data_IF_801525070287
#
_entry.id   IF_801525070287
#
_cell.length_a   1.000
_cell.length_b   1.000
_cell.length_c   1.000
_cell.angle_alpha   90.00
_cell.angle_beta   90.00
_cell.angle_gamma   90.00
#
_symmetry.space_group_name_H-M   'P 1'
#
loop_
_entity.id
_entity.type
_entity.pdbx_description
1 polymer ?
#
# COMPACT_ATOMS: atom_id res chain seq x y z
N UNK A 1 21.32 -16.41 -3.54
CA UNK A 1 19.87 -15.48 -2.61
C UNK A 1 19.11 -14.66 -3.32
N UNK A 2 17.69 -14.73 -3.36
CA UNK A 2 16.96 -13.67 -4.09
C UNK A 2 16.81 -12.39 -3.33
N UNK A 3 16.44 -11.84 -3.52
CA UNK A 3 16.51 -10.03 -3.01
C UNK A 3 15.08 -9.61 -3.56
N UNK A 4 14.26 -9.23 -2.49
CA UNK A 4 12.52 -8.86 -2.97
C UNK A 4 12.83 -7.40 -3.01
N UNK A 5 12.53 -6.64 -3.61
CA UNK A 5 12.42 -4.77 -3.61
C UNK A 5 12.11 -4.48 -2.17
N UNK A 6 11.73 -4.94 -1.45
CA UNK A 6 11.38 -4.83 0.09
C UNK A 6 12.71 -5.22 1.06
N UNK A 7 13.26 -5.97 0.57
CA UNK A 7 14.61 -6.36 1.20
C UNK A 7 15.62 -5.03 0.96
N UNK A 8 15.41 -3.77 -0.11
CA UNK A 8 16.21 -3.40 -0.37
C UNK A 8 16.05 -1.75 -0.20
N UNK A 9 14.53 -1.89 0.44
CA UNK A 9 13.74 -0.26 0.77
C UNK A 9 14.72 0.83 1.37
N UNK A 10 15.57 0.44 2.13
CA UNK A 10 16.65 1.42 2.15
C UNK A 10 17.93 1.91 1.48
N UNK A 11 18.10 1.36 0.76
CA UNK A 11 18.87 1.61 -0.50
C UNK A 11 18.28 2.97 -1.02
N UNK A 12 17.00 2.75 -1.33
CA UNK A 12 16.16 3.66 -1.90
C UNK A 12 15.17 4.69 -1.25
N UNK A 13 15.62 4.95 -0.27
CA UNK A 13 15.20 5.65 1.19
C UNK A 13 15.04 7.19 0.45
N UNK A 14 16.10 7.49 -0.14
CA UNK A 14 15.91 8.63 -1.01
C UNK A 14 15.18 9.31 -2.04
N UNK A 15 14.13 8.03 -2.64
CA UNK A 15 13.03 8.27 -3.16
C UNK A 15 11.53 8.31 -2.60
N UNK A 16 11.53 8.24 -1.30
CA UNK A 16 10.69 8.18 -0.57
C UNK A 16 10.33 10.08 -0.07
N UNK A 17 9.81 10.61 -0.85
CA UNK A 17 9.87 11.74 -0.27
C UNK A 17 8.50 12.35 0.32
N UNK A 18 8.91 12.86 1.62
CA UNK A 18 8.06 13.77 2.51
C UNK A 18 7.09 12.46 3.06
N UNK A 19 5.38 12.44 3.39
CA UNK A 19 4.35 11.59 3.94
C UNK A 19 4.45 10.49 3.54
N UNK A 20 4.96 9.44 3.16
CA UNK A 20 4.85 8.33 2.65
C UNK A 20 3.53 7.50 3.35
N UNK A 21 2.58 7.01 1.79
CA UNK A 21 1.75 5.77 1.97
C UNK A 21 1.99 4.69 1.56
N UNK A 22 1.86 3.22 1.84
CA UNK A 22 2.35 1.98 1.70
C UNK A 22 0.76 1.51 0.90
N UNK A 23 0.81 1.22 0.01
CA UNK A 23 -0.06 -0.14 -0.61
C UNK A 23 0.32 -1.69 -0.64
N UNK A 24 -0.33 -2.06 0.49
CA UNK A 24 -0.01 -3.70 0.03
C UNK A 24 -0.66 -4.78 1.09
N UNK A 25 -0.41 -5.48 1.11
CA UNK A 25 -1.67 -7.09 1.55
C UNK A 25 -0.86 -8.17 1.92
N UNK A 26 -1.22 -9.38 2.63
CA UNK A 26 -0.19 -10.24 3.58
C UNK A 26 0.83 -10.69 2.50
N UNK A 27 0.77 -10.55 0.70
CA UNK A 27 2.21 -11.26 0.21
C UNK A 27 3.13 -10.01 0.23
N UNK A 28 2.65 -8.48 0.69
CA UNK A 28 3.85 -7.28 1.04
C UNK A 28 4.83 -7.98 2.04
N UNK A 29 6.47 -8.43 2.05
CA UNK A 29 6.88 -8.97 2.96
C UNK A 29 8.82 -9.03 2.35
N UNK A 30 9.44 -8.64 3.11
CA UNK A 30 10.66 -9.12 3.19
C UNK A 30 11.12 -10.96 2.54
N UNK A 31 12.60 -10.79 1.79
CA UNK A 31 13.20 -12.39 2.10
C UNK A 31 12.66 -13.21 2.88
N UNK A 32 13.14 -12.52 4.44
CA UNK A 32 13.11 -12.36 5.55
C UNK A 32 11.75 -13.06 6.61
N UNK A 33 10.95 -12.55 5.58
CA UNK A 33 9.44 -12.80 6.07
C UNK A 33 8.61 -11.46 6.92
N UNK A 34 9.48 -10.41 6.87
CA UNK A 34 8.86 -9.67 7.64
C UNK A 34 8.17 -8.60 7.01
N UNK A 35 7.12 -8.07 7.47
CA UNK A 35 6.11 -7.20 6.64
C UNK A 35 7.16 -6.15 5.86
N UNK A 36 6.43 -5.57 5.00
CA UNK A 36 7.17 -4.69 4.19
C UNK A 36 7.01 -2.98 4.93
N UNK A 37 5.68 -2.92 5.30
CA UNK A 37 5.74 -1.60 6.50
C UNK A 37 6.74 -1.49 7.48
N UNK A 38 6.88 -2.39 8.26
CA UNK A 38 7.98 -2.63 9.33
C UNK A 38 9.61 -2.06 8.77
N UNK A 39 9.41 -3.01 7.70
CA UNK A 39 10.97 -2.36 7.00
C UNK A 39 11.17 -0.80 6.23
N UNK A 40 9.70 -0.57 5.82
CA UNK A 40 9.57 0.93 5.75
C UNK A 40 9.46 2.32 6.66
N UNK A 41 9.36 1.68 7.68
CA UNK A 41 9.07 2.37 8.95
C UNK A 41 10.49 2.85 9.64
N UNK A 42 11.55 2.09 9.23
CA UNK A 42 12.79 2.54 9.47
C UNK A 42 13.81 3.39 8.68
N UNK A 43 12.86 3.47 7.21
CA UNK A 43 13.69 4.34 5.95
C UNK A 43 12.99 5.47 5.67
N UNK A 44 11.42 5.63 6.09
CA UNK A 44 10.47 6.85 5.80
C UNK A 44 9.68 7.43 6.68
N UNK A 45 9.21 8.43 6.15
CA UNK A 45 7.85 8.87 7.51
C UNK A 45 6.45 8.29 6.69
N UNK A 46 6.51 6.67 6.62
CA UNK A 46 5.21 5.73 6.61
C UNK A 46 4.08 6.64 7.39
N UNK A 47 3.11 7.15 7.18
CA UNK A 47 1.69 7.41 7.57
C UNK A 47 0.32 6.75 7.82
N UNK A 48 0.56 5.57 6.18
CA UNK A 48 -0.75 5.27 6.06
C UNK A 48 -0.46 3.87 5.48
N UNK A 49 -1.71 2.98 5.89
CA UNK A 49 -1.32 1.81 5.13
C UNK A 49 -2.83 2.25 3.80
N UNK A 50 -2.66 1.79 2.74
CA UNK A 50 -3.47 1.92 1.97
C UNK A 50 -3.96 -0.05 1.88
N UNK A 51 -5.27 -0.38 2.01
CA UNK A 51 -5.54 -1.95 1.82
C UNK A 51 -6.14 -2.38 0.83
N UNK A 52 -6.23 -2.84 -0.35
CA UNK A 52 -6.88 -3.39 -1.52
C UNK A 52 -7.69 -4.25 -1.53
N UNK A 53 -7.90 -5.45 -1.76
CA UNK A 53 -9.08 -6.36 -1.40
C UNK A 53 -8.31 -7.30 -0.06
N UNK A 54 -9.20 -8.21 0.76
CA UNK A 54 -8.90 -8.97 1.58
C UNK A 54 -8.11 -7.60 2.58
N UNK A 55 -7.51 -6.87 2.49
CA UNK A 55 -6.70 -6.15 3.71
C UNK A 55 -5.35 -6.18 3.59
N UNK A 56 -4.66 -5.12 4.60
CA UNK A 56 -3.01 -5.05 4.61
C UNK A 56 -2.70 -6.97 5.30
N UNK A 57 -3.42 -7.25 6.28
CA UNK A 57 -2.98 -8.42 7.16
C UNK A 57 -3.80 -9.93 6.11
N UNK A 58 -4.79 -9.58 5.68
CA UNK A 58 -5.79 -10.82 4.73
C UNK A 58 -6.68 -11.13 5.76
N UNK A 59 -7.69 -10.32 6.14
CA UNK A 59 -8.20 -10.42 7.57
C UNK A 59 -9.81 -10.16 7.13
N UNK A 60 -9.86 -9.34 5.63
CA UNK A 60 -11.02 -8.87 5.30
C UNK A 60 -11.82 -9.64 4.26
N UNK A 61 -13.35 -10.17 4.18
CA UNK A 61 -13.51 -11.15 3.05
C UNK A 61 -13.41 -9.98 1.80
N UNK A 62 -13.69 -11.01 0.82
CA UNK A 62 -13.62 -10.29 -0.40
C UNK A 62 -14.68 -9.50 -1.04
N UNK A 63 -14.22 -7.93 -1.63
CA UNK A 63 -14.82 -7.06 -1.44
C UNK A 63 -15.79 -6.13 -0.59
N UNK A 64 -15.01 -6.92 0.55
CA UNK A 64 -15.17 -5.84 2.03
C UNK A 64 -14.35 -4.24 1.83
N UNK A 65 -15.71 -3.39 2.06
CA UNK A 65 -15.73 -2.31 2.24
C UNK A 65 -15.60 -1.29 3.93
N UNK A 66 -14.46 -1.43 4.44
CA UNK A 66 -14.30 -0.64 5.69
C UNK A 66 -14.15 0.46 5.97
N UNK A 67 -14.44 1.31 7.56
CA UNK A 67 -13.84 2.68 7.71
C UNK A 67 -12.68 2.32 8.18
N UNK A 68 -12.24 3.56 7.98
CA UNK A 68 -10.54 4.04 8.33
C UNK A 68 -10.17 3.30 10.06
N UNK A 69 -9.32 2.52 10.04
CA UNK A 69 -9.19 1.64 10.90
C UNK A 69 -7.70 1.82 11.47
N UNK A 70 -7.00 1.70 12.64
CA UNK A 70 -5.69 1.91 13.32
C UNK A 70 -5.02 0.55 13.36
N UNK A 71 -4.61 0.10 12.70
CA UNK A 71 -3.59 -0.96 13.06
C UNK A 71 -2.83 -1.33 14.16
N UNK A 72 -2.96 -2.19 14.78
CA UNK A 72 -2.67 -2.35 16.46
C UNK A 72 -1.10 -2.31 16.65
N UNK A 73 -0.71 -3.35 15.60
CA UNK A 73 0.64 -3.48 15.59
C UNK A 73 1.69 -2.38 15.37
N UNK A 74 1.20 -1.93 13.93
CA UNK A 74 2.17 -0.51 14.06
C UNK A 74 1.67 1.20 14.44
N UNK A 75 0.40 1.43 14.75
CA UNK A 75 -0.10 2.00 14.76
C UNK A 75 -0.77 3.19 14.15
N UNK A 76 -0.42 2.35 12.91
CA UNK A 76 -0.81 3.70 11.53
C UNK A 76 -2.00 3.37 11.51
N UNK A 77 -2.97 4.25 10.56
CA UNK A 77 -3.83 4.48 10.09
C UNK A 77 -4.09 3.82 8.83
N UNK A 78 -4.92 2.22 8.62
CA UNK A 78 -4.91 2.01 7.45
C UNK A 78 -6.39 2.20 7.46
N UNK A 79 -6.46 2.04 5.44
CA UNK A 79 -7.52 3.50 4.69
C UNK A 79 -7.85 1.79 3.91
N UNK A 80 -9.06 1.65 3.88
CA UNK A 80 -9.65 0.87 2.45
C UNK A 80 -9.45 1.40 0.88
N UNK A 81 -8.78 1.16 -0.27
CA UNK A 81 -8.66 1.65 -1.31
C UNK A 81 -10.59 1.34 -2.14
N UNK A 82 -10.68 0.83 -1.39
CA UNK A 82 -12.02 0.11 -2.32
C UNK A 82 -13.64 1.00 -1.40
N UNK A 83 -14.01 1.82 -2.29
CA UNK A 83 -15.32 2.52 -1.33
C UNK A 83 -16.56 1.18 -2.52
N UNK A 84 -17.66 1.61 -1.91
CA UNK A 84 -18.84 1.52 -2.88
C UNK A 84 -18.83 1.85 -4.11
N UNK A 85 -18.13 2.98 -4.72
CA UNK A 85 -18.73 3.93 -5.45
C UNK A 85 -16.98 3.54 -6.88
N UNK A 86 -16.23 3.51 -6.14
CA UNK A 86 -14.84 3.80 -6.52
C UNK A 86 -13.52 2.53 -6.23
N UNK A 87 -12.98 2.19 -7.25
CA UNK A 87 -12.05 1.39 -6.93
C UNK A 87 -10.33 2.84 -6.64
N UNK A 88 -10.80 3.81 -6.79
CA UNK A 88 -9.70 4.93 -7.17
C UNK A 88 -9.17 5.72 -5.81
N UNK A 89 -8.35 6.60 -5.82
CA UNK A 89 -7.88 7.24 -4.83
C UNK A 89 -8.50 8.32 -4.35
N UNK A 90 -9.35 8.47 -3.50
CA UNK A 90 -10.29 9.89 -3.19
C UNK A 90 -9.33 11.24 -2.76
N UNK A 91 -10.21 12.39 -2.91
CA UNK A 91 -9.21 13.21 -3.25
C UNK A 91 -8.60 13.53 -1.97
N UNK A 92 -9.60 12.97 -0.88
CA UNK A 92 -9.13 12.74 0.82
C UNK A 92 -8.21 12.28 1.17
N UNK A 93 -8.38 10.71 0.53
CA UNK A 93 -6.88 9.84 0.58
C UNK A 93 -5.37 10.77 0.12
N UNK A 94 -5.61 11.13 -1.16
CA UNK A 94 -4.62 12.04 -1.77
C UNK A 94 -3.95 13.23 -1.15
N UNK A 95 -4.48 14.12 -0.18
CA UNK A 95 -3.65 14.81 0.93
C UNK A 95 -3.54 14.19 1.82
N UNK A 96 -3.41 13.15 2.48
CA UNK A 96 -2.60 12.18 3.54
C UNK A 96 -1.00 11.90 3.23
N UNK A 97 -0.58 12.29 2.06
CA UNK A 97 0.70 11.56 1.90
C UNK A 97 0.94 12.41 0.49
N UNK A 98 3.01 11.73 0.49
CA UNK A 98 3.53 12.79 -0.84
C UNK A 98 4.07 11.76 -1.80
N UNK A 99 4.54 10.50 -0.93
CA UNK A 99 4.76 9.51 -1.99
C UNK A 99 4.12 8.16 -1.32
N UNK A 100 3.51 7.18 -2.94
CA UNK A 100 2.61 6.44 -2.40
C UNK A 100 3.91 5.00 -3.05
N UNK A 101 4.25 4.22 -2.07
CA UNK A 101 5.06 2.93 -2.64
C UNK A 101 3.62 2.39 -2.69
N UNK A 102 3.78 1.38 -3.78
CA UNK A 102 3.07 -0.11 -3.83
C UNK A 102 3.63 -1.50 -3.99
N UNK A 103 3.23 -2.06 -2.76
CA UNK A 103 3.70 -3.73 -2.70
C UNK A 103 2.43 -4.52 -2.25
N UNK A 104 2.26 -5.33 -3.65
CA UNK A 104 0.93 -6.25 -3.60
C UNK A 104 1.63 -6.93 -4.72
N UNK A 105 1.91 -8.26 -4.56
CA UNK A 105 2.36 -9.44 -5.23
C UNK A 105 0.32 -9.90 -6.39
N UNK A 106 1.04 -9.45 -8.11
CA UNK A 106 -0.16 -10.28 -8.99
C UNK A 106 0.35 -11.41 -9.45
N UNK A 107 -0.35 -12.72 -9.27
CA UNK A 107 0.31 -13.90 -9.69
C UNK A 107 -0.07 -14.06 -11.65
N UNK A 108 -0.78 -12.94 -11.86
CA UNK A 108 -0.87 -12.80 -13.82
C UNK A 108 -2.08 -13.11 -13.65
N UNK A 109 -3.01 -13.74 -13.11
CA UNK A 109 -4.38 -14.01 -14.01
C UNK A 109 -5.44 -13.16 -13.85
N UNK A 110 -6.24 -13.36 -14.76
CA UNK A 110 -6.99 -12.45 -15.46
C UNK A 110 -8.10 -11.97 -14.45
N UNK A 111 -8.28 -12.38 -13.32
CA UNK A 111 -9.38 -12.18 -12.50
C UNK A 111 -8.73 -11.15 -11.43
N UNK A 112 -6.94 -11.43 -11.47
CA UNK A 112 -6.95 -10.08 -10.24
C UNK A 112 -7.08 -8.67 -10.16
N UNK A 113 -7.29 -8.67 -9.67
CA UNK A 113 -7.75 -6.58 -9.57
C UNK A 113 -5.88 -5.80 -9.15
N UNK A 114 -5.51 -7.14 -8.55
CA UNK A 114 -4.08 -5.85 -8.07
C UNK A 114 -3.26 -5.02 -9.23
N UNK A 115 -3.43 -5.55 -10.43
CA UNK A 115 -2.55 -4.65 -11.49
C UNK A 115 -3.81 -3.66 -12.16
N UNK A 116 -4.98 -3.64 -11.55
CA UNK A 116 -5.99 -2.45 -12.12
C UNK A 116 -5.82 -1.60 -10.75
N UNK A 117 -5.84 -1.45 -9.75
CA UNK A 117 -5.51 -0.84 -8.82
C UNK A 117 -4.24 -0.51 -8.58
N UNK A 118 -3.05 -1.05 -9.01
CA UNK A 118 -1.92 -0.06 -9.09
C UNK A 118 -1.93 1.02 -10.58
N UNK A 119 -2.85 0.31 -11.49
CA UNK A 119 -2.47 1.47 -12.62
C UNK A 119 -4.04 2.60 -11.88
N UNK A 120 -4.78 2.38 -11.06
CA UNK A 120 -5.11 3.48 -11.20
C UNK A 120 -4.89 4.35 -10.08
N UNK A 121 -3.91 3.82 -8.72
CA UNK A 121 -3.53 4.89 -8.10
C UNK A 121 -2.21 5.37 -8.75
N UNK A 122 -1.63 4.60 -10.11
CA UNK A 122 -0.31 5.44 -10.95
C UNK A 122 -0.64 6.86 -11.56
N UNK A 123 -2.23 6.48 -12.16
CA UNK A 123 -3.15 7.70 -12.61
C UNK A 123 -3.58 9.03 -11.74
N UNK A 124 -3.94 8.05 -10.68
CA UNK A 124 -4.56 9.20 -9.33
C UNK A 124 -3.17 10.22 -8.87
N UNK A 125 -2.13 9.53 -8.74
CA UNK A 125 -1.41 10.22 -8.14
C UNK A 125 -0.79 11.22 -9.25
N UNK A 126 -0.05 10.65 -10.29
CA UNK A 126 0.04 11.78 -11.51
C UNK A 126 -1.07 12.82 -11.67
N UNK A 127 -2.07 12.97 -11.57
CA UNK A 127 -2.80 13.57 -11.40
C UNK A 127 -2.79 14.22 -10.21
N UNK A 128 -2.80 13.96 -9.41
CA UNK A 128 -2.30 15.21 -7.75
C UNK A 128 -0.59 15.52 -7.86
N UNK A 129 0.40 15.23 -8.67
CA UNK A 129 0.74 15.63 -9.04
C UNK A 129 2.59 15.07 -8.19
N UNK A 130 1.94 13.74 -7.68
CA UNK A 130 2.54 12.67 -6.78
C UNK A 130 3.26 11.68 -7.11
#
# INVERSE_FOLDING_TARGET
MVLFGADRVEEYAHLFIGRTALLTGPSGRTSSNEPTFDALKRCCDLRLLLAPEHGVRGDKPAGAVFADEVDEDTGLTVRSLYTKESKRLSADTLVLFDTLVYDVADVGCRYYTFLTSLRYCMEDCAAAGK
#
